data_IF_472425992870
#
_entry.id   IF_472425992870
#
_cell.length_a   1.000
_cell.length_b   1.000
_cell.length_c   1.000
_cell.angle_alpha   90.00
_cell.angle_beta   90.00
_cell.angle_gamma   90.00
#
_symmetry.space_group_name_H-M   'P 1'
#
loop_
_entity.id
_entity.type
_entity.pdbx_description
1 polymer ?
#
# COMPACT_ATOMS: atom_id res chain seq x y z
N UNK A 1 16.42 -10.80 -3.64
CA UNK A 1 15.67 -11.35 -2.48
C UNK A 1 14.42 -11.37 -3.71
N UNK A 2 13.17 -12.82 -3.55
CA UNK A 2 11.77 -12.34 -4.22
C UNK A 2 11.51 -13.19 -2.94
N UNK A 3 10.26 -11.69 -2.55
CA UNK A 3 9.32 -12.14 -1.37
C UNK A 3 7.99 -12.30 -2.06
N UNK A 4 6.81 -13.38 -1.71
CA UNK A 4 5.41 -14.08 -2.15
C UNK A 4 5.10 -13.71 -0.85
N UNK A 5 3.67 -13.07 -0.90
CA UNK A 5 2.83 -13.24 0.04
C UNK A 5 1.72 -13.00 -0.77
N UNK A 6 0.91 -13.93 0.44
CA UNK A 6 -0.77 -14.15 -0.21
C UNK A 6 -2.00 -13.25 0.24
N UNK A 7 -2.55 -12.64 -0.40
CA UNK A 7 -3.20 -11.61 -0.29
C UNK A 7 -4.78 -12.01 -0.85
N UNK A 8 -5.37 -12.84 0.23
CA UNK A 8 -6.81 -13.38 -0.43
C UNK A 8 -8.02 -12.57 -0.39
N UNK A 9 -7.94 -10.93 0.18
CA UNK A 9 -9.70 -10.51 0.04
C UNK A 9 -8.73 -9.12 0.24
N UNK A 10 -9.48 -8.23 -0.46
CA UNK A 10 -9.67 -6.84 -0.39
C UNK A 10 -9.23 -6.24 1.14
N UNK A 11 -9.62 -6.45 1.98
CA UNK A 11 -9.10 -6.10 3.42
C UNK A 11 -7.42 -6.29 3.83
N UNK A 12 -7.25 -7.45 3.43
CA UNK A 12 -5.70 -8.03 3.36
C UNK A 12 -4.70 -6.78 2.61
N UNK A 13 -5.30 -6.46 1.00
CA UNK A 13 -4.81 -6.05 0.30
C UNK A 13 -4.97 -4.21 1.24
N UNK A 14 -6.01 -4.10 1.72
CA UNK A 14 -6.05 -2.24 2.29
C UNK A 14 -4.78 -2.62 3.71
N UNK A 15 -4.50 -3.61 4.69
CA UNK A 15 -4.14 -3.99 5.33
C UNK A 15 -2.51 -3.28 4.85
N UNK A 16 -2.11 -4.28 4.27
CA UNK A 16 -0.90 -4.02 3.51
C UNK A 16 -0.59 -2.53 3.05
N UNK A 17 -1.61 -2.09 2.31
CA UNK A 17 -1.54 -1.03 1.27
C UNK A 17 -0.87 0.45 3.19
N UNK A 18 -1.85 -0.21 3.89
CA UNK A 18 -1.61 0.71 4.66
C UNK A 18 -0.05 0.44 5.67
N UNK A 19 -0.06 -0.27 5.64
CA UNK A 19 1.72 -0.60 6.68
C UNK A 19 2.66 -0.26 5.66
N UNK A 20 2.49 -0.03 4.51
CA UNK A 20 3.29 -0.04 3.18
C UNK A 20 3.46 1.19 3.47
N UNK A 21 2.68 2.30 3.73
CA UNK A 21 2.44 3.98 3.52
C UNK A 21 2.91 4.49 4.65
N UNK A 22 3.13 3.98 5.59
CA UNK A 22 3.60 4.19 7.17
C UNK A 22 5.07 4.03 7.07
N UNK A 23 5.58 2.69 6.61
CA UNK A 23 6.83 2.60 6.38
C UNK A 23 8.00 3.21 5.09
N UNK A 24 7.15 3.86 4.49
CA UNK A 24 8.27 4.29 3.11
C UNK A 24 8.32 5.86 3.37
N UNK A 25 9.25 6.61 2.91
CA UNK A 25 10.05 7.22 3.18
C UNK A 25 10.28 8.17 1.88
N UNK A 26 9.46 9.37 1.32
CA UNK A 26 9.65 10.13 -0.17
C UNK A 26 10.98 11.14 -0.29
N UNK A 27 11.13 11.21 -1.41
CA UNK A 27 10.76 10.62 -2.45
C UNK A 27 11.49 9.21 -2.75
N UNK A 28 9.94 8.28 -3.45
CA UNK A 28 10.01 7.13 -4.08
C UNK A 28 9.22 7.11 -5.01
N UNK A 29 9.91 5.97 -5.60
CA UNK A 29 8.77 5.14 -7.32
C UNK A 29 8.19 4.26 -6.95
N UNK A 30 7.24 3.33 -7.11
CA UNK A 30 6.72 2.18 -6.63
C UNK A 30 6.32 1.44 -8.06
N UNK A 31 6.52 0.44 -8.54
CA UNK A 31 6.03 0.17 -9.51
C UNK A 31 5.04 -1.01 -9.04
N UNK A 32 3.83 -1.06 -9.73
CA UNK A 32 2.68 -2.57 -9.57
C UNK A 32 2.37 -2.96 -10.71
N UNK A 33 2.70 -4.25 -10.73
CA UNK A 33 2.58 -5.15 -12.77
C UNK A 33 1.56 -6.36 -11.52
N UNK A 34 0.73 -6.80 -12.63
CA UNK A 34 -0.30 -7.54 -12.93
C UNK A 34 -1.50 -7.85 -13.77
N UNK A 35 -2.06 -8.37 -13.80
CA UNK A 35 -3.32 -8.40 -14.81
C UNK A 35 -4.16 -7.63 -14.51
N UNK A 36 -5.30 -7.41 -15.51
CA UNK A 36 -6.35 -6.49 -14.61
C UNK A 36 -7.55 -7.18 -14.02
N UNK A 37 -8.02 -6.58 -13.00
CA UNK A 37 -8.79 -7.16 -12.11
C UNK A 37 -8.52 -7.34 -10.66
N UNK A 38 -6.43 -7.47 -10.74
CA UNK A 38 -6.25 -8.12 -9.79
C UNK A 38 -5.83 -7.21 -8.30
N UNK A 39 -6.43 -5.80 -8.40
CA UNK A 39 -6.77 -5.05 -7.47
C UNK A 39 -4.89 -4.30 -7.00
N UNK A 40 -4.19 -3.77 -8.33
CA UNK A 40 -3.33 -2.93 -8.20
C UNK A 40 -3.65 -1.34 -8.31
N UNK A 41 -5.06 -0.95 -8.29
CA UNK A 41 -5.46 0.17 -7.94
C UNK A 41 -6.59 0.53 -6.74
N UNK A 42 -7.34 -1.12 -6.14
CA UNK A 42 -7.64 -1.09 -4.48
C UNK A 42 -5.90 -1.01 -3.78
N UNK A 43 -4.91 -1.33 -4.10
CA UNK A 43 -3.36 -1.23 -3.15
C UNK A 43 -3.06 0.35 -3.12
N UNK A 44 -3.26 1.10 -4.24
CA UNK A 44 -2.87 2.50 -4.31
C UNK A 44 -3.76 3.06 -3.06
N UNK A 45 -5.04 3.06 -3.69
CA UNK A 45 -6.48 3.61 -2.49
C UNK A 45 -6.12 3.21 -1.06
N UNK A 46 -5.66 2.32 -0.83
CA UNK A 46 -5.15 1.95 0.65
C UNK A 46 -3.81 2.47 0.78
N UNK A 47 -2.75 2.79 0.12
CA UNK A 47 -1.69 3.41 0.43
C UNK A 47 -1.69 4.79 0.78
N UNK A 48 -2.93 5.53 0.03
CA UNK A 48 -2.92 7.02 -0.02
C UNK A 48 -4.03 6.86 1.54
N UNK A 49 -4.57 6.06 1.61
CA UNK A 49 -5.52 6.23 3.18
C UNK A 49 -4.08 6.45 4.18
N UNK A 50 -3.61 5.19 3.81
CA UNK A 50 -2.44 4.88 5.30
C UNK A 50 -1.63 6.31 5.48
N UNK A 51 -1.44 7.11 3.92
CA UNK A 51 -0.30 8.02 4.20
C UNK A 51 -1.49 9.51 4.53
N UNK A 52 -2.44 9.52 4.74
CA UNK A 52 -3.22 10.68 5.43
C UNK A 52 -2.91 11.08 6.65
N UNK A 53 -2.31 9.74 7.55
CA UNK A 53 -2.49 9.79 8.87
C UNK A 53 -1.07 10.72 9.69
N UNK A 54 0.14 11.03 8.44
CA UNK A 54 1.26 11.41 8.98
C UNK A 54 1.26 13.06 8.49
N UNK A 55 0.69 13.73 8.58
CA UNK A 55 0.49 15.14 8.09
C UNK A 55 0.07 15.94 8.99
N UNK A 56 -0.47 16.05 10.41
CA UNK A 56 -1.23 16.65 11.18
C UNK A 56 -1.17 16.38 12.99
N UNK A 57 0.13 15.39 13.40
CA UNK A 57 -0.05 15.46 15.00
C UNK A 57 1.24 15.25 14.91
N UNK A 58 2.07 15.52 15.03
CA UNK A 58 3.48 15.26 16.17
C UNK A 58 3.44 16.04 17.73
N UNK A 59 3.39 14.82 18.55
CA UNK A 59 4.20 15.67 20.13
C UNK A 59 5.51 16.22 19.87
#
# INVERSE_FOLDING_TARGET
MNWHIDLPDLAATNTLGVRIAGALRTPLVIGLIGDLGVGKTALVRAFEAGRCFCRGVAP
#
